data_IF_862965740115
#
_entry.id   IF_862965740115
#
_cell.length_a   1.000
_cell.length_b   1.000
_cell.length_c   1.000
_cell.angle_alpha   90.00
_cell.angle_beta   90.00
_cell.angle_gamma   90.00
#
_symmetry.space_group_name_H-M   'P 1'
#
loop_
_entity.id
_entity.type
_entity.pdbx_description
1 polymer ?
#
# COMPACT_ATOMS: atom_id res chain seq x y z
N UNK A 1 29.23 -2.24 -16.27
CA UNK A 1 28.05 -1.29 -15.24
C UNK A 1 29.17 -0.90 -14.21
N UNK A 2 29.63 0.37 -14.51
CA UNK A 2 30.35 1.07 -13.51
C UNK A 2 29.92 1.22 -12.15
N UNK A 3 30.81 1.55 -10.85
CA UNK A 3 30.23 1.64 -9.93
C UNK A 3 29.12 2.21 -9.35
N UNK A 4 29.51 3.67 -9.79
CA UNK A 4 28.24 4.57 -9.71
C UNK A 4 26.89 4.00 -9.89
N UNK A 5 26.78 3.02 -11.21
CA UNK A 5 25.51 2.80 -12.05
C UNK A 5 24.64 2.10 -10.88
N UNK A 6 26.00 1.04 -10.22
CA UNK A 6 25.20 -0.02 -9.46
C UNK A 6 24.89 0.50 -8.10
N UNK A 7 25.48 2.17 -7.57
CA UNK A 7 25.09 3.01 -6.45
C UNK A 7 23.77 3.04 -6.92
N UNK A 8 23.13 3.90 -7.82
CA UNK A 8 22.23 4.69 -8.67
C UNK A 8 21.26 3.59 -8.90
N UNK A 9 21.50 2.28 -9.02
CA UNK A 9 20.58 1.17 -9.02
C UNK A 9 19.79 1.12 -7.98
N UNK A 10 20.05 0.91 -6.86
CA UNK A 10 19.65 0.33 -5.34
C UNK A 10 19.01 2.08 -5.17
N UNK A 11 19.46 3.37 -5.14
CA UNK A 11 19.41 4.25 -4.83
C UNK A 11 18.08 5.00 -5.81
N UNK A 12 17.45 4.79 -6.85
CA UNK A 12 16.53 4.90 -7.78
C UNK A 12 15.43 4.24 -6.75
N UNK A 13 15.63 2.91 -6.53
CA UNK A 13 14.30 2.48 -5.80
C UNK A 13 13.88 3.05 -4.83
N UNK A 14 14.74 3.34 -3.61
CA UNK A 14 14.27 4.16 -2.57
C UNK A 14 13.69 5.67 -2.86
N UNK A 15 13.64 6.09 -4.19
CA UNK A 15 13.69 7.37 -5.10
C UNK A 15 11.83 7.14 -5.07
N UNK A 16 11.91 6.50 -5.91
CA UNK A 16 10.61 5.77 -6.71
C UNK A 16 9.89 5.28 -5.04
N UNK A 17 10.13 4.43 -4.07
CA UNK A 17 9.26 4.28 -3.34
C UNK A 17 9.18 5.39 -2.02
N UNK A 18 9.98 6.11 -1.91
CA UNK A 18 9.99 7.72 -1.19
C UNK A 18 8.35 8.79 -2.13
N UNK A 19 8.46 8.43 -3.42
CA UNK A 19 7.15 9.13 -3.96
C UNK A 19 6.22 8.09 -4.06
N UNK A 20 6.17 7.07 -4.07
CA UNK A 20 5.25 6.07 -4.22
C UNK A 20 4.50 5.94 -2.82
N UNK A 21 5.18 6.18 -1.46
CA UNK A 21 3.90 5.99 -0.53
C UNK A 21 3.19 6.96 -0.32
N UNK A 22 3.07 8.45 -0.13
CA UNK A 22 2.02 9.02 0.00
C UNK A 22 1.05 8.76 -1.07
N UNK A 23 1.08 8.70 -2.56
CA UNK A 23 0.97 8.29 -3.34
C UNK A 23 -0.45 6.79 -2.90
N UNK A 24 0.41 5.91 -2.89
CA UNK A 24 -0.16 4.55 -2.17
C UNK A 24 -1.06 4.95 -1.48
N UNK A 25 -0.62 5.75 -0.34
CA UNK A 25 -1.97 6.03 0.94
C UNK A 25 -3.49 6.80 0.50
N UNK A 26 -3.08 7.88 -0.66
CA UNK A 26 -3.87 8.64 -0.93
C UNK A 26 -4.90 7.57 -1.90
N UNK A 27 -4.34 6.65 -2.90
CA UNK A 27 -5.07 6.06 -3.54
C UNK A 27 -5.86 4.85 -2.85
N UNK A 28 -5.80 4.76 -2.02
CA UNK A 28 -5.75 3.87 -0.86
C UNK A 28 -7.54 4.25 -0.20
N UNK A 29 -7.24 5.56 0.09
CA UNK A 29 -8.77 6.10 0.57
C UNK A 29 -9.22 6.70 -0.23
N UNK A 30 -8.86 7.11 -1.56
CA UNK A 30 -9.52 7.39 -2.89
C UNK A 30 -10.45 6.65 -3.82
N UNK A 31 -9.98 5.21 -4.24
CA UNK A 31 -10.45 4.36 -4.98
C UNK A 31 -10.24 3.02 -4.40
N UNK A 32 -10.36 2.98 -3.45
CA UNK A 32 -10.10 1.61 -2.71
C UNK A 32 -9.15 0.59 -3.01
N UNK A 33 -9.58 -0.76 -2.15
CA UNK A 33 -8.21 -1.36 -1.67
C UNK A 33 -7.80 -2.41 -3.09
N UNK A 34 -9.05 -2.62 -3.71
CA UNK A 34 -8.72 -3.41 -4.86
C UNK A 34 -8.18 -2.61 -5.98
N UNK A 35 -8.47 -2.04 -6.32
CA UNK A 35 -7.87 -1.02 -7.37
C UNK A 35 -6.55 -0.31 -6.86
N UNK A 36 -6.39 0.28 -6.02
CA UNK A 36 -5.03 0.81 -5.18
C UNK A 36 -3.82 -0.50 -5.72
N UNK A 37 -4.42 -1.48 -5.04
CA UNK A 37 -3.61 -2.92 -5.57
C UNK A 37 -3.27 -3.07 -6.72
N UNK A 38 -4.19 -2.94 -8.03
CA UNK A 38 -3.83 -3.10 -9.26
C UNK A 38 -3.01 -1.69 -9.88
N UNK A 39 -3.77 -0.67 -9.98
CA UNK A 39 -2.46 0.62 -10.13
C UNK A 39 -1.34 0.63 -9.56
N UNK A 40 -1.09 -0.22 -8.13
CA UNK A 40 0.21 -0.73 -7.91
C UNK A 40 1.03 -1.60 -8.32
N UNK A 41 0.35 -2.77 -8.83
CA UNK A 41 1.23 -3.96 -9.54
C UNK A 41 1.30 -3.26 -11.11
N UNK A 42 0.33 -2.34 -11.92
CA UNK A 42 0.86 -1.63 -13.34
C UNK A 42 2.63 -1.18 -13.54
N UNK A 43 3.33 -0.57 -12.66
CA UNK A 43 4.48 -0.26 -12.52
C UNK A 43 5.26 -1.41 -12.17
N UNK A 44 5.00 -2.49 -11.43
CA UNK A 44 5.42 -3.27 -11.41
C UNK A 44 5.91 -4.12 -12.71
N UNK A 45 4.57 -4.70 -13.36
CA UNK A 45 4.47 -5.43 -14.27
C UNK A 45 5.36 -4.26 -15.86
N UNK A 46 4.97 -3.18 -15.43
CA UNK A 46 6.13 -2.33 -16.93
C UNK A 46 7.53 -2.09 -16.82
N UNK A 47 7.66 -2.39 -15.24
CA UNK A 47 9.31 -2.13 -14.97
C UNK A 47 9.88 -3.86 -15.81
N UNK A 48 9.40 -4.72 -14.75
CA UNK A 48 10.09 -6.23 -15.73
C UNK A 48 9.54 -6.37 -17.24
N UNK A 49 8.96 -6.21 -17.57
CA UNK A 49 8.79 -5.75 -19.14
C UNK A 49 9.53 -5.18 -19.83
N UNK A 50 10.11 -3.79 -19.43
CA UNK A 50 11.32 -2.99 -19.51
C UNK A 50 12.58 -3.66 -19.33
N UNK A 51 12.98 -4.71 -18.72
CA UNK A 51 14.07 -5.58 -18.26
C UNK A 51 13.79 -6.34 -19.34
N UNK A 52 12.87 -6.93 -19.50
CA UNK A 52 12.89 -8.06 -20.54
C UNK A 52 13.04 -7.92 -21.64
N UNK A 53 12.51 -6.76 -22.28
CA UNK A 53 13.01 -5.83 -23.82
C UNK A 53 14.59 -5.34 -23.91
N UNK A 54 14.78 -4.67 -22.94
CA UNK A 54 15.85 -3.52 -23.08
C UNK A 54 16.96 -3.77 -22.22
N UNK A 55 17.97 -3.99 -23.41
CA UNK A 55 19.57 -4.29 -22.41
C UNK A 55 20.63 -3.16 -22.13
N UNK A 56 19.78 -1.98 -22.24
CA UNK A 56 20.16 -0.55 -21.89
C UNK A 56 20.75 -0.24 -20.39
N UNK A 57 21.23 0.04 -20.23
CA UNK A 57 21.35 0.29 -18.30
C UNK A 57 21.01 1.41 -18.55
N UNK A 58 20.38 2.38 -18.97
CA UNK A 58 19.54 3.35 -18.76
C UNK A 58 17.67 2.86 -18.28
N UNK A 59 17.67 1.69 -19.57
CA UNK A 59 16.62 1.60 -19.21
C UNK A 59 16.09 0.66 -17.98
N UNK A 60 17.12 -0.32 -17.51
CA UNK A 60 17.01 -1.00 -16.15
C UNK A 60 17.09 0.12 -14.62
N UNK A 61 17.98 1.14 -14.89
CA UNK A 61 17.71 2.05 -14.12
C UNK A 61 16.43 3.14 -13.87
N UNK A 62 15.71 2.81 -15.13
CA UNK A 62 13.99 3.50 -14.91
C UNK A 62 13.55 2.63 -14.67
N UNK A 63 13.59 1.52 -14.76
CA UNK A 63 12.55 0.31 -14.59
C UNK A 63 12.80 0.16 -13.10
N UNK A 64 14.27 0.33 -12.24
CA UNK A 64 14.33 0.11 -10.96
C UNK A 64 13.21 1.30 -10.03
N UNK A 65 13.11 2.50 -10.77
CA UNK A 65 12.46 3.86 -10.30
C UNK A 65 11.07 3.77 -10.18
N UNK A 66 10.28 2.50 -11.70
CA UNK A 66 9.17 2.28 -11.68
C UNK A 66 8.70 1.01 -10.63
N UNK A 67 9.70 0.36 -10.31
CA UNK A 67 9.40 -0.90 -9.11
C UNK A 67 9.41 -0.04 -8.40
N UNK A 68 10.53 0.67 -7.99
CA UNK A 68 9.81 1.70 -6.62
C UNK A 68 8.77 2.26 -5.82
N UNK A 69 8.36 2.89 -7.40
CA UNK A 69 6.89 3.68 -6.88
C UNK A 69 5.77 2.42 -6.71
N UNK A 70 5.74 1.23 -7.66
CA UNK A 70 5.08 -0.03 -7.30
C UNK A 70 4.98 -0.37 -5.62
N UNK A 71 6.54 -0.89 -5.47
CA UNK A 71 7.25 -1.16 -4.10
C UNK A 71 6.55 -1.04 -2.84
N UNK A 72 5.71 0.84 -3.11
CA UNK A 72 5.01 1.49 -1.91
C UNK A 72 3.92 0.48 -1.48
N UNK A 73 3.42 0.13 -2.67
CA UNK A 73 1.97 -0.50 -3.15
C UNK A 73 2.03 -2.05 -1.89
N UNK A 74 2.99 -2.24 -1.47
CA UNK A 74 3.26 -3.09 -0.52
C UNK A 74 2.66 -3.56 0.53
N UNK A 75 2.08 -1.69 1.61
CA UNK A 75 1.41 -1.54 2.33
C UNK A 75 -0.35 -2.01 2.12
N UNK A 76 -0.81 -2.04 1.13
CA UNK A 76 -2.30 -2.04 0.55
C UNK A 76 -2.81 -3.39 1.30
N UNK A 77 -1.84 -4.32 0.68
CA UNK A 77 -1.62 -6.28 0.56
C UNK A 77 -2.68 -6.29 2.44
N UNK A 78 -1.18 -6.28 3.50
CA UNK A 78 -1.90 -6.81 4.81
C UNK A 78 -3.12 -5.66 4.96
N UNK A 79 -2.98 -4.28 5.17
CA UNK A 79 -4.02 -3.85 5.41
C UNK A 79 -5.63 -4.16 4.36
N UNK A 80 -5.52 -4.84 3.10
CA UNK A 80 -6.44 -5.44 2.61
C UNK A 80 -6.88 -6.83 3.47
N UNK A 81 -5.86 -7.34 3.83
CA UNK A 81 -6.06 -9.08 4.66
C UNK A 81 -6.76 -8.30 5.79
N UNK A 82 -6.65 -7.39 6.66
CA UNK A 82 -6.72 -7.24 7.77
C UNK A 82 -8.52 -6.44 7.65
N UNK A 83 -9.08 -6.15 7.15
CA UNK A 83 -10.33 -5.27 6.49
C UNK A 83 -11.21 -6.63 6.30
N UNK A 84 -10.59 -7.31 5.34
CA UNK A 84 -11.59 -8.95 5.09
C UNK A 84 -11.85 -9.88 6.02
N UNK A 85 -10.62 -9.79 7.44
CA UNK A 85 -10.45 -11.31 8.10
C UNK A 85 -11.95 -10.66 9.32
N UNK A 86 -12.00 -11.72 9.63
CA UNK A 86 -12.52 -11.70 11.18
C UNK A 86 -12.08 -11.06 12.17
N UNK A 87 -12.04 -10.43 13.10
CA UNK A 87 -11.65 -9.91 14.30
C UNK A 87 -10.98 -10.99 15.27
N UNK A 88 -10.98 -11.90 14.92
CA UNK A 88 -10.50 -13.52 15.78
C UNK A 88 -9.37 -14.02 14.88
N UNK A 89 -9.14 -13.47 13.73
CA UNK A 89 -8.07 -14.40 12.89
C UNK A 89 -7.54 -13.10 12.28
N UNK A 90 -7.98 -12.00 12.30
CA UNK A 90 -6.69 -10.92 11.76
C UNK A 90 -5.64 -10.74 11.89
N UNK A 91 -5.14 -10.74 13.06
CA UNK A 91 -3.57 -10.54 13.40
C UNK A 91 -2.71 -12.14 12.83
N UNK A 92 -3.39 -12.98 12.98
CA UNK A 92 -2.69 -14.42 11.84
C UNK A 92 -2.85 -13.97 10.78
N UNK A 93 -3.78 -13.49 9.96
CA UNK A 93 -4.08 -13.73 8.27
C UNK A 93 -2.57 -12.29 8.13
N UNK A 94 -2.72 -11.17 8.68
CA UNK A 94 -1.91 -10.14 8.60
C UNK A 94 -0.37 -10.15 8.84
N UNK A 95 -0.20 -11.05 10.03
CA UNK A 95 0.91 -11.75 10.04
C UNK A 95 1.51 -12.55 9.29
N UNK A 96 0.75 -13.39 8.87
CA UNK A 96 1.06 -14.58 7.84
C UNK A 96 1.51 -14.02 6.36
N UNK A 97 1.11 -12.91 6.02
CA UNK A 97 1.17 -11.88 4.89
C UNK A 97 2.48 -11.47 4.87
N UNK A 98 2.84 -11.07 5.66
CA UNK A 98 4.54 -10.53 5.84
C UNK A 98 5.42 -11.73 5.57
N UNK A 99 5.08 -13.06 6.45
CA UNK A 99 5.92 -14.35 6.56
C UNK A 99 5.81 -14.50 5.15
N UNK A 100 4.94 -14.71 4.02
CA UNK A 100 5.00 -14.93 2.84
C UNK A 100 5.45 -14.01 2.27
N UNK A 101 5.54 -12.78 2.52
CA UNK A 101 6.31 -11.74 2.13
C UNK A 101 7.97 -11.82 1.99
N UNK A 102 8.63 -12.61 3.39
CA UNK A 102 9.52 -13.07 3.15
C UNK A 102 10.28 -14.86 2.79
N UNK A 103 9.45 -15.12 2.44
CA UNK A 103 9.45 -16.45 1.71
C UNK A 103 9.73 -16.50 0.28
N UNK A 104 8.59 -14.86 -0.15
CA UNK A 104 8.61 -14.97 -1.83
C UNK A 104 10.23 -14.52 -1.99
N UNK A 105 11.14 -13.27 -1.00
CA UNK A 105 12.05 -13.31 -1.38
C UNK A 105 13.31 -14.25 -1.21
N UNK A 106 12.86 -15.25 0.07
CA UNK A 106 13.88 -16.45 -0.22
C UNK A 106 13.74 -16.92 -1.75
N UNK A 107 12.88 -17.55 -2.13
CA UNK A 107 12.11 -18.24 -3.00
C UNK A 107 12.55 -17.09 -4.40
N UNK A 108 12.98 -15.85 -4.83
CA UNK A 108 13.54 -15.34 -5.56
C UNK A 108 14.97 -15.41 -5.55
N UNK A 109 15.68 -15.30 -4.66
CA UNK A 109 16.88 -15.58 -4.86
C UNK A 109 17.34 -16.95 -4.39
N UNK A 110 16.65 -18.19 -4.86
CA UNK A 110 17.01 -19.59 -4.97
C UNK A 110 16.71 -19.71 -6.65
N UNK A 111 15.65 -18.69 -7.29
CA UNK A 111 15.50 -18.74 -8.53
C UNK A 111 16.70 -18.27 -9.38
N UNK A 112 17.13 -17.35 -8.86
CA UNK A 112 18.18 -16.25 -9.22
C UNK A 112 19.73 -17.13 -9.21
N UNK A 113 19.96 -18.10 -8.21
CA UNK A 113 21.01 -19.04 -8.07
C UNK A 113 20.52 -20.01 -9.51
N UNK A 114 19.64 -20.59 -9.70
CA UNK A 114 19.07 -22.00 -10.26
C UNK A 114 18.59 -21.66 -11.90
N UNK A 115 18.55 -20.66 -12.29
CA UNK A 115 18.11 -20.38 -13.61
C UNK A 115 18.53 -19.30 -14.05
N UNK A 116 19.00 -19.35 -15.80
CA UNK A 116 19.60 -18.32 -16.75
C UNK A 116 18.45 -17.06 -16.56
N UNK A 117 19.04 -15.84 -17.01
CA UNK A 117 18.89 -14.52 -16.84
C UNK A 117 17.21 -14.17 -17.64
N UNK A 118 17.23 -14.85 -18.60
CA UNK A 118 16.29 -14.47 -19.40
C UNK A 118 15.01 -15.37 -19.18
N UNK A 119 14.94 -16.64 -18.86
CA UNK A 119 13.69 -17.29 -18.46
C UNK A 119 13.39 -16.70 -16.81
N UNK A 120 14.33 -16.50 -15.77
CA UNK A 120 13.56 -15.70 -14.61
C UNK A 120 12.82 -14.18 -15.17
N UNK A 121 13.53 -13.68 -15.78
CA UNK A 121 12.54 -12.25 -16.19
C UNK A 121 11.01 -12.68 -16.68
N UNK A 122 10.91 -13.69 -17.63
CA UNK A 122 9.57 -14.26 -17.88
C UNK A 122 8.53 -14.59 -16.82
N UNK A 123 9.33 -15.56 -15.84
CA UNK A 123 8.82 -16.22 -14.81
C UNK A 123 8.23 -14.85 -13.93
N UNK A 124 9.21 -13.85 -13.74
CA UNK A 124 8.94 -12.69 -12.94
C UNK A 124 7.43 -11.77 -13.52
N UNK A 125 7.59 -11.35 -15.19
CA UNK A 125 6.41 -10.98 -15.81
C UNK A 125 5.05 -11.35 -15.38
N UNK A 126 5.43 -13.19 -15.77
CA UNK A 126 4.07 -13.76 -15.74
C UNK A 126 3.76 -13.72 -14.32
N UNK A 127 4.36 -13.87 -13.60
CA UNK A 127 3.65 -13.93 -12.04
C UNK A 127 3.43 -12.57 -11.63
N UNK A 128 3.91 -11.67 -12.08
CA UNK A 128 3.44 -10.23 -11.73
C UNK A 128 1.91 -10.23 -12.66
N UNK A 129 2.05 -10.60 -13.77
CA UNK A 129 0.21 -10.59 -14.59
C UNK A 129 -0.63 -11.41 -14.00
N UNK A 130 -0.41 -12.72 -13.53
CA UNK A 130 -1.17 -13.82 -12.86
C UNK A 130 -1.55 -13.02 -11.57
N UNK A 131 -0.61 -12.53 -10.53
CA UNK A 131 -1.04 -11.48 -9.30
C UNK A 131 -2.13 -10.59 -9.91
N UNK A 132 -2.13 -9.69 -11.16
CA UNK A 132 -3.02 -8.75 -11.66
C UNK A 132 -4.70 -9.38 -11.59
N UNK A 133 -4.12 -10.70 -12.62
CA UNK A 133 -5.26 -11.66 -13.08
C UNK A 133 -6.34 -12.07 -11.75
N UNK A 134 -5.18 -12.50 -10.60
CA UNK A 134 -6.18 -12.87 -9.29
C UNK A 134 -6.59 -11.67 -8.68
N UNK A 135 -6.16 -10.41 -8.77
CA UNK A 135 -6.60 -9.00 -7.96
C UNK A 135 -7.93 -8.74 -8.03
N UNK A 136 -8.20 -8.98 -9.82
CA UNK A 136 -9.16 -8.83 -10.74
C UNK A 136 -10.47 -9.53 -10.17
N UNK A 137 -10.30 -10.62 -10.32
CA UNK A 137 -11.49 -11.33 -9.13
C UNK A 137 -12.05 -11.26 -7.55
N UNK A 138 -11.08 -10.40 -7.04
CA UNK A 138 -11.33 -10.24 -6.00
C UNK A 138 -12.42 -8.87 -5.27
N UNK A 139 -13.47 -9.17 -4.29
CA UNK A 139 -14.16 -7.91 -4.20
C UNK A 139 -13.36 -6.46 -3.52
N UNK A 140 -13.93 -5.58 -3.64
CA UNK A 140 -12.87 -4.82 -2.86
C UNK A 140 -13.54 -4.49 -1.30
N UNK A 141 -12.71 -3.63 -0.45
CA UNK A 141 -12.71 -4.24 0.78
C UNK A 141 -14.32 -3.51 1.46
N UNK A 142 -14.94 -4.26 2.39
CA UNK A 142 -16.10 -4.03 3.25
C UNK A 142 -16.38 -2.69 3.53
N UNK A 143 -14.78 -2.51 4.63
CA UNK A 143 -14.54 -0.88 4.71
C UNK A 143 -15.33 0.28 4.20
N UNK A 144 -13.95 -0.01 2.97
CA UNK A 144 -13.90 0.43 1.78
C UNK A 144 -15.77 1.08 1.39
N UNK A 145 -16.15 0.19 0.98
CA UNK A 145 -17.72 0.29 0.41
C UNK A 145 -18.46 0.98 1.61
N UNK A 146 -18.20 1.04 2.82
CA UNK A 146 -19.10 1.45 4.07
C UNK A 146 -18.83 3.03 3.71
N UNK A 147 -17.47 3.69 4.15
CA UNK A 147 -17.14 4.93 3.90
C UNK A 147 -17.77 5.38 2.56
N UNK A 148 -17.33 5.04 1.57
CA UNK A 148 -18.01 5.34 0.49
C UNK A 148 -19.56 5.58 0.28
N UNK A 149 -20.32 5.05 1.33
CA UNK A 149 -22.01 4.88 1.51
C UNK A 149 -22.50 4.07 0.35
N UNK A 150 -21.83 3.10 0.16
CA UNK A 150 -22.34 1.57 -0.89
C UNK A 150 -22.39 0.14 -0.31
N UNK A 151 -23.64 0.29 0.87
CA UNK A 151 -23.86 -0.57 1.69
C UNK A 151 -24.21 -2.09 1.21
N UNK A 152 -25.08 -1.96 -0.46
CA UNK A 152 -24.87 -3.23 -0.64
C UNK A 152 -24.06 -4.04 -1.68
N UNK A 153 -23.26 -3.44 -1.76
CA UNK A 153 -21.63 -3.66 -2.22
C UNK A 153 -21.11 -4.05 -1.12
N UNK A 154 -20.71 -3.57 0.15
CA UNK A 154 -20.50 -4.24 1.07
C UNK A 154 -20.89 -5.55 2.05
N UNK A 155 -22.54 -5.71 1.68
CA UNK A 155 -23.02 -6.87 2.28
C UNK A 155 -22.41 -7.88 1.14
N UNK A 156 -22.20 -7.90 -0.08
CA UNK A 156 -22.33 -8.56 -1.23
C UNK A 156 -20.20 -9.10 -1.00
N UNK A 157 -19.65 -8.06 -0.24
CA UNK A 157 -18.45 -8.47 -0.09
C UNK A 157 -18.22 -9.26 0.52
N UNK A 158 -19.06 -8.86 1.67
CA UNK A 158 -18.69 -9.69 3.41
C UNK A 158 -19.46 -10.98 2.71
N UNK A 159 -20.54 -11.38 1.79
CA UNK A 159 -21.04 -12.52 1.32
C UNK A 159 -20.21 -13.29 0.75
N UNK A 160 -18.97 -12.86 0.27
CA UNK A 160 -18.03 -13.21 -0.90
C UNK A 160 -17.27 -13.51 -0.02
N UNK A 161 -16.47 -13.27 1.08
CA UNK A 161 -15.61 -13.59 1.72
C UNK A 161 -15.70 -14.75 2.90
N UNK A 162 -17.00 -14.65 3.13
CA UNK A 162 -17.53 -15.21 4.42
C UNK A 162 -18.15 -16.68 3.69
N UNK A 163 -18.13 -16.64 2.35
CA UNK A 163 -18.97 -17.95 1.79
C UNK A 163 -20.03 -18.24 1.71
N UNK A 164 -20.94 -17.37 1.81
CA UNK A 164 -22.86 -17.08 2.73
C UNK A 164 -23.63 -16.12 1.79
N UNK A 165 -24.48 -16.10 1.79
CA UNK A 165 -25.31 -15.63 0.83
C UNK A 165 -26.06 -14.13 1.56
N UNK A 166 -26.01 -12.99 0.74
CA UNK A 166 -25.80 -11.54 0.85
C UNK A 166 -27.04 -11.77 1.90
N UNK A 167 -28.04 -12.10 1.72
CA UNK A 167 -29.13 -11.73 2.74
C UNK A 167 -29.44 -12.67 4.14
N UNK A 168 -27.93 -13.46 4.59
CA UNK A 168 -28.10 -13.80 5.84
C UNK A 168 -27.84 -12.85 6.69
N UNK A 169 -28.75 -13.27 8.24
CA UNK A 169 -28.74 -12.66 9.24
C UNK A 169 -27.21 -12.48 9.81
N UNK A 170 -26.40 -13.21 9.85
CA UNK A 170 -24.77 -13.20 9.56
C UNK A 170 -24.17 -12.20 9.26
N UNK A 171 -24.40 -11.37 7.66
CA UNK A 171 -23.68 -10.70 6.73
C UNK A 171 -24.04 -9.37 7.32
N UNK A 172 -25.53 -9.20 7.98
CA UNK A 172 -26.46 -7.84 7.92
C UNK A 172 -25.98 -7.55 9.42
N UNK A 173 -25.76 -8.60 10.43
CA UNK A 173 -25.30 -8.25 11.67
C UNK A 173 -23.68 -7.88 11.47
N UNK A 174 -23.12 -8.41 10.82
CA UNK A 174 -21.83 -8.30 10.71
C UNK A 174 -21.52 -6.50 9.67
N UNK A 175 -22.66 -6.51 8.97
CA UNK A 175 -22.42 -4.87 7.94
C UNK A 175 -23.19 -3.94 9.10
N UNK A 176 -23.59 -4.19 9.86
CA UNK A 176 -24.50 -3.16 11.17
C UNK A 176 -23.13 -2.70 12.05
N UNK A 177 -22.55 -3.80 12.41
CA UNK A 177 -21.61 -3.45 13.42
C UNK A 177 -20.42 -2.96 13.07
N UNK A 178 -19.59 -3.26 11.65
CA UNK A 178 -19.16 -2.31 11.33
C UNK A 178 -19.35 -0.81 10.74
N UNK A 179 -20.65 -0.95 10.67
CA UNK A 179 -20.76 0.64 9.95
C UNK A 179 -20.92 1.57 11.05
N UNK A 180 -21.22 0.85 12.74
CA UNK A 180 -21.56 1.52 14.01
C UNK A 180 -19.92 1.91 14.34
N UNK A 181 -18.89 1.06 14.22
CA UNK A 181 -17.30 1.22 14.49
C UNK A 181 -16.81 2.29 13.90
N UNK A 182 -17.29 2.79 11.87
CA UNK A 182 -17.00 3.39 11.51
C UNK A 182 -17.23 4.79 12.29
N UNK A 183 -18.71 5.33 12.50
CA UNK A 183 -19.05 6.04 12.45
C UNK A 183 -18.65 6.77 13.95
N UNK A 184 -18.64 5.70 14.50
CA UNK A 184 -17.42 6.01 16.08
C UNK A 184 -15.97 6.69 15.77
N UNK A 185 -15.12 6.32 14.79
CA UNK A 185 -14.09 6.80 14.31
C UNK A 185 -14.25 7.81 13.50
N UNK A 186 -15.11 8.33 12.96
CA UNK A 186 -15.32 10.00 12.26
C UNK A 186 -15.90 10.46 13.52
N UNK A 187 -16.72 10.26 14.10
CA UNK A 187 -17.16 11.10 15.68
C UNK A 187 -15.72 11.38 16.48
N UNK A 188 -14.96 10.61 16.63
CA UNK A 188 -13.69 11.27 17.31
C UNK A 188 -13.04 11.90 16.25
N UNK A 189 -12.55 11.89 15.22
CA UNK A 189 -11.55 12.56 14.31
C UNK A 189 -12.52 14.28 14.41
N UNK A 190 -13.65 13.74 14.48
CA UNK A 190 -14.48 15.47 14.10
C UNK A 190 -13.98 16.34 15.14
N UNK A 191 -14.48 15.24 16.71
CA UNK A 191 -13.38 15.68 18.28
C UNK A 191 -12.22 16.13 18.09
N UNK A 192 -11.17 15.69 17.68
CA UNK A 192 -9.64 15.51 17.61
C UNK A 192 -9.43 17.21 16.97
N UNK A 193 -10.54 16.68 15.70
CA UNK A 193 -9.90 18.13 14.60
C UNK A 193 -10.49 19.64 15.49
N UNK A 194 -11.67 19.72 15.70
CA UNK A 194 -11.80 20.51 16.65
C UNK A 194 -10.81 20.69 18.20
N UNK A 195 -10.28 20.23 18.62
CA UNK A 195 -8.75 20.19 19.56
C UNK A 195 -7.75 20.50 19.30
N UNK A 196 -7.80 20.69 17.91
CA UNK A 196 -6.70 21.01 17.33
C UNK A 196 -6.99 22.94 16.95
N UNK A 197 -6.03 23.82 17.82
CA UNK A 197 -6.21 25.23 18.10
C UNK A 197 -5.97 25.23 16.38
N UNK A 198 -6.54 26.25 15.96
CA UNK A 198 -6.05 26.58 14.57
C UNK A 198 -4.74 28.02 15.08
N UNK A 199 -3.81 27.18 13.98
CA UNK A 199 -2.84 28.02 13.71
C UNK A 199 -2.99 28.70 12.75
N UNK A 200 -3.39 30.44 13.02
CA UNK A 200 -3.92 31.03 12.33
C UNK A 200 -2.17 31.56 11.92
N UNK A 201 -1.83 31.86 10.81
CA UNK A 201 -0.58 32.40 9.79
C UNK A 201 -1.50 33.83 10.37
N UNK A 202 -0.28 33.95 11.53
CA UNK A 202 0.14 35.42 11.54
C UNK A 202 1.01 35.90 11.64
N UNK A 203 1.68 37.04 11.22
CA UNK A 203 3.13 36.96 10.26
C UNK A 203 4.19 37.38 11.50
N UNK A 204 5.22 37.82 10.78
CA UNK A 204 6.82 38.04 11.68
C UNK A 204 7.52 37.62 12.14
N UNK A 205 8.32 36.56 11.39
CA UNK A 205 9.76 36.50 12.01
C UNK A 205 10.57 36.96 13.13
N UNK A 206 9.83 37.44 14.07
CA UNK A 206 10.96 37.88 15.39
C UNK A 206 11.88 36.93 15.86
N UNK A 207 13.24 36.66 14.97
CA UNK A 207 14.19 36.07 15.72
C UNK A 207 14.88 36.66 16.86
N UNK A 208 13.99 35.92 18.32
CA UNK A 208 14.94 36.12 19.57
C UNK A 208 15.90 35.20 19.13
N UNK A 209 16.64 36.11 19.33
CA UNK A 209 18.12 35.17 19.37
C UNK A 209 18.69 35.23 20.97
N UNK A 210 19.29 34.08 21.21
CA UNK A 210 19.43 33.47 23.01
C UNK A 210 20.45 34.94 23.78
N UNK A 211 21.06 35.90 22.92
CA UNK A 211 22.23 36.44 23.50
C UNK A 211 21.41 37.22 24.63
N UNK A 212 20.38 37.55 24.95
CA UNK A 212 19.80 38.68 25.61
C UNK A 212 19.33 37.80 26.88
N UNK A 213 19.24 36.88 27.29
CA UNK A 213 19.36 35.86 28.55
C UNK A 213 20.53 36.18 29.38
N UNK A 214 21.81 36.13 28.69
CA UNK A 214 23.07 35.94 29.44
C UNK A 214 24.08 37.44 29.99
N UNK A 215 23.25 38.29 29.87
CA UNK A 215 23.41 39.88 29.88
C UNK A 215 22.76 39.92 31.49
N UNK A 216 22.14 39.31 31.99
CA UNK A 216 21.34 39.79 33.36
C UNK A 216 21.67 38.93 34.44
N UNK A 217 23.08 38.36 34.42
CA UNK A 217 22.97 38.08 36.16
C UNK A 217 24.60 39.02 36.51
N UNK A 218 24.15 40.17 36.66
CA UNK A 218 25.06 41.05 37.73
C UNK A 218 24.25 41.64 38.38
#
# INVERSE_FOLDING_TARGET
>A
MEPYEIALYGSLSCVGALIGTPLSGYLLDRIGRKYSSLLGGLPFLISWSIIANFNQVEAVLFSQFLAGIGGASFVISPVFSSEICQDSIRGTVTAGSMIFYGLGILFSYVMIACLPYYTLIHILVTMTALYMLCVVFLKDSPVYLLTVGKEEEAAKSIAFYRSVDPDTKEVLDELSNMKRLINFENAGTTEEEKLKPEIVHSGSKEKISPIKYLCKTE
#
